data_IF_696618105640
#
_entry.id   IF_696618105640
#
_cell.length_a   1.000
_cell.length_b   1.000
_cell.length_c   1.000
_cell.angle_alpha   90.00
_cell.angle_beta   90.00
_cell.angle_gamma   90.00
#
_symmetry.space_group_name_H-M   'P 1'
#
loop_
_entity.id
_entity.type
_entity.pdbx_description
1 polymer ?
#
# COMPACT_ATOMS: atom_id res chain seq x y z
N UNK A 1 -16.90 4.24 -1.58
CA UNK A 1 -15.85 4.99 -0.42
C UNK A 1 -14.54 4.14 -0.63
N UNK A 2 -14.77 2.68 -0.86
CA UNK A 2 -13.37 1.68 -0.94
C UNK A 2 -12.23 2.21 -2.28
N UNK A 3 -13.07 2.21 -3.43
CA UNK A 3 -12.48 3.17 -4.13
C UNK A 3 -11.16 3.88 -4.67
N UNK A 4 -12.29 5.02 -3.87
CA UNK A 4 -11.14 6.20 -3.11
C UNK A 4 -10.16 6.02 -2.15
N UNK A 5 -10.39 5.57 -0.90
CA UNK A 5 -9.35 4.74 -0.22
C UNK A 5 -8.47 4.15 -0.48
N UNK A 6 -8.47 3.12 -1.56
CA UNK A 6 -7.69 2.37 -2.42
C UNK A 6 -6.53 3.69 -3.32
N UNK A 7 -7.14 4.75 -3.89
CA UNK A 7 -6.61 5.74 -5.03
C UNK A 7 -6.07 7.04 -4.11
N UNK A 8 -6.02 6.82 -2.91
CA UNK A 8 -5.43 7.62 -2.25
C UNK A 8 -3.85 7.32 -1.56
N UNK A 9 -4.49 5.64 -1.10
CA UNK A 9 -3.30 4.46 -0.72
C UNK A 9 -2.06 4.61 -1.55
N UNK A 10 -2.77 4.32 -3.18
CA UNK A 10 -1.57 4.67 -4.16
C UNK A 10 -0.95 5.92 -4.57
N UNK A 11 -1.68 7.23 -4.43
CA UNK A 11 -1.44 8.28 -4.25
C UNK A 11 -0.13 8.78 -3.07
N UNK A 12 -0.29 8.21 -2.10
CA UNK A 12 0.72 8.02 -1.02
C UNK A 12 2.01 7.64 -1.33
N UNK A 13 1.57 6.03 -2.11
CA UNK A 13 3.26 5.57 -2.19
C UNK A 13 3.30 5.94 -3.01
N UNK A 14 3.09 6.40 -4.99
CA UNK A 14 3.52 7.61 -6.20
C UNK A 14 3.92 8.24 -5.29
N UNK A 15 3.95 9.41 -4.64
CA UNK A 15 4.50 10.36 -3.73
C UNK A 15 5.80 10.23 -2.95
N UNK A 16 5.85 8.72 -2.04
CA UNK A 16 6.79 8.55 -1.51
C UNK A 16 8.18 8.37 -2.40
N UNK A 17 7.51 7.44 -3.58
CA UNK A 17 8.27 6.93 -4.76
C UNK A 17 9.36 8.29 -5.30
N UNK A 18 8.01 9.58 -5.73
CA UNK A 18 8.61 10.80 -6.40
C UNK A 18 9.82 11.44 -5.24
N UNK A 19 8.98 11.52 -4.05
CA UNK A 19 10.23 12.23 -3.19
C UNK A 19 11.14 11.79 -2.62
N UNK A 20 11.65 10.31 -2.62
CA UNK A 20 12.90 9.39 -2.22
C UNK A 20 13.77 9.56 -3.83
N UNK A 21 13.20 9.26 -4.74
CA UNK A 21 14.06 9.55 -6.18
C UNK A 21 14.72 10.98 -6.25
N UNK A 22 13.98 11.72 -6.27
CA UNK A 22 13.62 13.21 -6.07
C UNK A 22 14.86 13.51 -5.05
N UNK A 23 15.07 13.20 -4.32
CA UNK A 23 16.31 13.46 -2.64
C UNK A 23 17.14 13.02 -3.19
N UNK A 24 17.26 11.47 -3.75
CA UNK A 24 18.32 10.64 -4.42
C UNK A 24 19.26 11.62 -5.18
N UNK A 25 18.75 11.97 -6.62
CA UNK A 25 19.04 12.67 -7.66
C UNK A 25 19.42 14.41 -6.93
N UNK A 26 18.92 14.83 -5.93
CA UNK A 26 19.37 16.19 -5.44
C UNK A 26 20.15 16.33 -4.58
N UNK A 27 20.75 15.22 -3.97
CA UNK A 27 21.79 14.65 -2.60
C UNK A 27 22.70 14.21 -3.88
N UNK A 28 23.02 13.66 -5.04
CA UNK A 28 23.75 12.79 -5.83
C UNK A 28 25.25 12.97 -5.61
N UNK A 29 25.38 13.99 -6.11
CA UNK A 29 26.69 15.04 -6.05
C UNK A 29 27.12 15.52 -4.41
N UNK A 30 26.32 16.04 -3.61
CA UNK A 30 26.85 15.81 -2.53
C UNK A 30 27.00 14.62 -1.70
N UNK A 31 27.05 13.51 -2.22
CA UNK A 31 27.52 11.93 -1.32
C UNK A 31 29.37 11.86 -2.03
N UNK A 32 29.83 12.23 -1.37
CA UNK A 32 31.18 12.37 -1.01
C UNK A 32 32.09 11.25 -1.83
N UNK A 33 32.17 10.24 -1.70
CA UNK A 33 32.39 8.58 -2.43
C UNK A 33 30.97 7.59 -2.51
N UNK A 34 32.22 6.58 -3.14
CA UNK A 34 31.15 5.49 -4.00
C UNK A 34 30.36 4.82 -3.09
N UNK A 35 30.89 4.53 -1.93
CA UNK A 35 29.81 3.95 -0.52
C UNK A 35 28.74 4.27 0.08
N UNK A 36 29.31 5.58 0.13
CA UNK A 36 28.03 6.92 0.61
C UNK A 36 26.48 6.81 -0.45
N UNK A 37 27.14 6.83 -1.64
CA UNK A 37 25.88 6.81 -2.47
C UNK A 37 25.31 5.35 -2.59
N UNK A 38 26.22 4.36 -2.27
CA UNK A 38 25.75 3.14 -2.55
C UNK A 38 24.80 3.25 -0.99
N UNK A 39 25.05 3.34 0.14
CA UNK A 39 24.38 3.12 1.08
C UNK A 39 22.63 4.42 0.80
N UNK A 40 22.59 5.10 0.24
CA UNK A 40 21.87 5.87 -0.08
C UNK A 40 20.84 5.32 -0.80
N UNK A 41 21.80 4.41 -1.92
CA UNK A 41 20.74 3.76 -3.02
C UNK A 41 19.81 2.61 -2.13
N UNK A 42 20.74 1.74 -1.55
CA UNK A 42 20.05 0.84 -0.90
C UNK A 42 19.05 1.55 0.49
N UNK A 43 19.78 2.16 1.28
CA UNK A 43 18.59 2.61 2.16
C UNK A 43 17.30 3.25 1.81
N UNK A 44 17.16 3.95 0.60
CA UNK A 44 15.91 4.52 -0.20
C UNK A 44 15.37 3.48 -0.87
N UNK A 45 15.83 2.31 -1.04
CA UNK A 45 15.19 1.10 -2.03
C UNK A 45 14.54 0.47 -0.53
N UNK A 46 15.02 0.29 0.10
CA UNK A 46 14.70 -0.38 1.32
C UNK A 46 13.12 0.49 1.86
N UNK A 47 13.28 1.63 2.23
CA UNK A 47 12.34 2.79 2.32
C UNK A 47 11.03 2.57 1.63
N UNK A 48 11.61 2.23 0.64
CA UNK A 48 10.55 2.88 -0.91
C UNK A 48 9.97 1.30 -0.85
N UNK A 49 10.45 -0.09 -0.65
CA UNK A 49 10.31 -1.52 -0.97
C UNK A 49 9.37 -1.77 0.23
N UNK A 50 9.75 -1.75 1.94
CA UNK A 50 8.70 -1.81 2.15
C UNK A 50 7.48 -0.97 2.68
N UNK A 51 7.99 0.18 2.39
CA UNK A 51 6.64 1.43 2.57
C UNK A 51 5.21 0.75 1.50
N UNK A 52 5.89 0.44 0.30
CA UNK A 52 4.99 -0.30 -0.95
C UNK A 52 4.37 -1.72 -0.38
N UNK A 53 5.54 -2.57 0.18
CA UNK A 53 4.62 -4.15 0.74
C UNK A 53 3.84 -3.45 1.95
N UNK A 54 4.05 -2.85 2.90
CA UNK A 54 3.11 -1.96 3.77
C UNK A 54 1.37 -1.83 3.66
N UNK A 55 1.65 -0.99 2.46
CA UNK A 55 0.11 -0.49 2.32
C UNK A 55 -0.32 -1.72 1.72
N UNK A 56 0.29 -2.57 0.52
CA UNK A 56 -0.26 -3.43 0.21
C UNK A 56 -0.59 -4.67 0.83
N UNK A 57 -0.09 -5.10 1.73
CA UNK A 57 -0.20 -5.85 3.29
C UNK A 57 -2.08 -5.08 3.56
N UNK A 58 -1.86 -4.01 3.65
CA UNK A 58 -2.85 -3.54 4.42
C UNK A 58 -4.28 -3.50 3.55
N UNK A 59 -3.82 -3.23 2.36
CA UNK A 59 -5.02 -3.53 1.03
C UNK A 59 -6.00 -4.73 0.96
N UNK A 60 -4.52 -5.76 1.14
CA UNK A 60 -4.84 -6.97 1.12
C UNK A 60 -5.63 -7.78 2.23
N UNK A 61 -5.38 -7.03 3.56
CA UNK A 61 -5.91 -8.00 4.87
C UNK A 61 -7.57 -7.05 4.49
N UNK A 62 -7.63 -5.86 4.07
CA UNK A 62 -8.87 -4.58 3.90
C UNK A 62 -10.21 -5.40 2.66
N UNK A 63 -9.47 -6.13 1.71
CA UNK A 63 -10.37 -7.31 0.73
C UNK A 63 -10.82 -8.45 1.68
N UNK A 64 -9.58 -9.33 2.52
CA UNK A 64 -10.16 -10.53 3.06
C UNK A 64 -10.95 -10.53 4.51
N UNK A 65 -10.86 -8.96 5.26
CA UNK A 65 -12.04 -9.21 6.15
C UNK A 65 -13.51 -8.69 5.54
N UNK A 66 -13.25 -8.56 4.21
CA UNK A 66 -14.71 -7.76 3.68
C UNK A 66 -15.27 -8.72 3.28
N UNK A 67 -14.70 -10.27 2.24
CA UNK A 67 -15.12 -11.28 1.69
C UNK A 67 -15.88 -12.14 3.27
N UNK A 68 -15.43 -12.02 3.99
CA UNK A 68 -15.98 -12.91 5.09
C UNK A 68 -16.98 -12.20 5.78
N UNK A 69 -17.09 -10.65 6.19
CA UNK A 69 -18.31 -10.33 6.08
C UNK A 69 -19.60 -10.02 5.39
N UNK A 70 -19.61 -9.87 4.21
CA UNK A 70 -20.44 -9.84 3.69
C UNK A 70 -20.78 -11.57 3.17
N UNK A 71 -19.71 -12.30 2.90
CA UNK A 71 -20.62 -13.65 2.98
C UNK A 71 -21.47 -14.49 4.05
N UNK A 72 -21.37 -13.59 5.12
CA UNK A 72 -22.23 -13.87 5.91
C UNK A 72 -23.42 -13.36 6.07
N UNK A 73 -23.44 -11.72 5.60
CA UNK A 73 -24.72 -11.19 5.61
C UNK A 73 -25.95 -11.22 4.52
N UNK A 74 -24.89 -11.78 3.58
CA UNK A 74 -25.86 -12.69 2.31
C UNK A 74 -26.31 -14.21 2.71
N UNK A 75 -25.89 -14.98 3.22
CA UNK A 75 -26.17 -16.32 3.53
C UNK A 75 -27.57 -15.95 4.63
N UNK A 76 -27.10 -14.96 5.98
CA UNK A 76 -28.12 -14.54 7.02
C UNK A 76 -29.56 -14.18 6.05
N UNK A 77 -29.29 -13.33 5.03
CA UNK A 77 -30.92 -12.69 4.16
C UNK A 77 -31.31 -13.86 3.68
N UNK A 78 -30.68 -14.72 3.03
CA UNK A 78 -31.02 -15.71 1.92
C UNK A 78 -31.87 -16.48 2.86
N UNK A 79 -31.24 -17.31 3.99
CA UNK A 79 -31.87 -18.07 5.48
C UNK A 79 -33.27 -17.27 6.05
N UNK A 80 -33.28 -15.76 6.04
CA UNK A 80 -34.64 -15.14 6.79
C UNK A 80 -35.38 -14.48 4.82
N UNK A 81 -34.82 -14.47 3.93
CA UNK A 81 -35.93 -14.85 2.82
C UNK A 81 -36.50 -16.36 2.83
N UNK A 82 -35.79 -17.50 3.01
CA UNK A 82 -36.16 -19.04 2.51
C UNK A 82 -37.43 -19.14 3.82
N UNK A 83 -37.26 -18.42 4.75
CA UNK A 83 -38.31 -18.80 5.96
C UNK A 83 -39.62 -17.88 5.73
N UNK A 84 -39.84 -16.72 4.29
CA UNK A 84 -40.41 -16.20 4.82
C UNK A 84 -41.46 -16.93 3.68
N UNK A 85 -41.53 -17.70 3.10
CA UNK A 85 -42.25 -18.63 1.88
C UNK A 85 -42.50 -20.08 2.41
#
# INVERSE_FOLDING_TARGET
MHRRDVLVAWAFVIGLWCAIIFVALATWNLAPNSTARMLLLIGGAVVLIFNTAAILAMLRHYREDRDFMYGLDIKYLDEARGRRG
#
